data_IF_160776136562
#
_entry.id   IF_160776136562
#
_cell.length_a   1.000
_cell.length_b   1.000
_cell.length_c   1.000
_cell.angle_alpha   90.00
_cell.angle_beta   90.00
_cell.angle_gamma   90.00
#
_symmetry.space_group_name_H-M   'P 1'
#
loop_
_entity.id
_entity.type
_entity.pdbx_description
1 polymer ?
#
# COMPACT_ATOMS: atom_id res chain seq x y z
N UNK A 1 -41.96 6.28 -78.58
CA UNK A 1 -41.80 4.97 -77.82
C UNK A 1 -40.47 4.70 -77.49
N UNK A 2 -39.98 5.12 -76.47
CA UNK A 2 -38.68 5.39 -75.72
C UNK A 2 -38.38 4.14 -74.87
N UNK A 3 -37.03 3.61 -75.38
CA UNK A 3 -36.18 2.52 -74.08
C UNK A 3 -35.17 3.20 -73.74
N UNK A 4 -35.73 3.21 -72.40
CA UNK A 4 -34.66 3.41 -71.23
C UNK A 4 -33.62 2.46 -71.08
N UNK A 5 -32.17 2.43 -71.49
CA UNK A 5 -30.95 2.17 -71.36
C UNK A 5 -30.71 2.53 -69.55
N UNK A 6 -30.34 1.14 -68.66
CA UNK A 6 -30.20 1.39 -67.54
C UNK A 6 -28.62 0.88 -67.58
N UNK A 7 -27.88 1.89 -67.99
CA UNK A 7 -26.31 1.79 -67.63
C UNK A 7 -26.27 1.21 -65.65
N UNK A 8 -25.87 -0.08 -64.76
CA UNK A 8 -25.02 -0.17 -63.93
C UNK A 8 -23.70 -0.25 -63.70
N UNK A 9 -23.80 0.87 -63.44
CA UNK A 9 -22.06 1.16 -62.86
C UNK A 9 -21.90 0.71 -61.33
N UNK A 10 -21.19 -0.37 -61.95
CA UNK A 10 -20.78 -1.05 -60.42
C UNK A 10 -19.40 -0.36 -59.95
N UNK A 11 -19.84 0.77 -58.77
CA UNK A 11 -18.97 1.39 -57.99
C UNK A 11 -18.05 -0.31 -57.20
N UNK A 12 -16.96 -0.77 -57.80
CA UNK A 12 -15.95 -1.28 -56.73
C UNK A 12 -15.48 -0.77 -55.37
N UNK A 13 -16.42 -0.49 -54.72
CA UNK A 13 -15.47 -0.11 -53.54
C UNK A 13 -15.13 -1.04 -53.15
N UNK A 14 -13.37 -0.67 -52.89
CA UNK A 14 -11.93 -1.01 -52.39
C UNK A 14 -12.09 -1.02 -50.98
N UNK A 15 -12.99 -1.88 -49.85
CA UNK A 15 -12.23 -1.61 -48.33
C UNK A 15 -11.00 -1.96 -48.50
N UNK A 16 -10.55 -0.66 -48.24
CA UNK A 16 -9.19 -0.63 -47.55
C UNK A 16 -9.09 -0.93 -45.85
N UNK A 17 -9.18 -2.45 -45.35
CA UNK A 17 -9.03 -2.55 -43.91
C UNK A 17 -7.54 -2.60 -44.12
N UNK A 18 -7.18 -0.64 -42.98
CA UNK A 18 -6.51 -0.05 -42.34
C UNK A 18 -6.66 -1.15 -40.67
N UNK A 19 -6.19 -2.15 -40.66
CA UNK A 19 -5.68 -2.81 -39.44
C UNK A 19 -5.11 -1.83 -38.66
N UNK A 20 -5.54 -0.96 -37.55
CA UNK A 20 -4.78 -0.33 -36.73
C UNK A 20 -4.67 -1.31 -35.65
N UNK A 21 -3.29 -1.80 -35.90
CA UNK A 21 -2.72 -2.79 -34.63
C UNK A 21 -2.73 -1.51 -33.49
N UNK A 22 -3.75 -1.32 -32.87
CA UNK A 22 -3.51 -0.74 -31.47
C UNK A 22 -2.39 -1.51 -30.48
N UNK A 23 -1.39 -1.25 -30.91
CA UNK A 23 -0.42 -1.62 -29.95
C UNK A 23 -0.49 -1.20 -28.50
N UNK A 24 -1.83 -2.54 -27.68
CA UNK A 24 -1.72 -2.05 -26.54
C UNK A 24 -0.07 -2.41 -25.69
N UNK A 25 0.72 -1.29 -25.16
CA UNK A 25 1.63 -1.00 -24.59
C UNK A 25 1.18 -1.37 -23.09
N UNK A 26 1.47 -2.33 -23.11
CA UNK A 26 0.91 -3.26 -21.23
C UNK A 26 2.05 -2.21 -20.46
N UNK A 27 1.63 -0.83 -19.97
CA UNK A 27 2.27 -0.88 -18.68
C UNK A 27 2.71 -1.33 -17.64
N UNK A 28 3.75 -1.96 -18.46
CA UNK A 28 4.05 -2.83 -17.21
C UNK A 28 4.81 -2.37 -16.25
N UNK A 29 4.09 -1.93 -14.99
CA UNK A 29 4.44 -0.98 -13.57
C UNK A 29 5.36 -1.98 -13.73
N UNK A 30 6.66 -2.27 -13.89
CA UNK A 30 7.72 -2.44 -13.32
C UNK A 30 8.25 -2.00 -12.33
N UNK A 31 7.71 -2.72 -11.17
CA UNK A 31 7.91 -2.05 -9.82
C UNK A 31 9.59 -2.73 -9.81
N UNK A 32 10.35 -0.69 -10.03
CA UNK A 32 11.95 -1.33 -9.97
C UNK A 32 12.52 -2.22 -8.87
N UNK A 33 12.67 -3.54 -9.16
CA UNK A 33 13.78 -4.27 -7.90
C UNK A 33 14.45 -3.64 -7.06
N UNK A 34 13.87 -3.03 -5.89
CA UNK A 34 14.51 -2.95 -4.89
C UNK A 34 15.95 -2.58 -4.92
N UNK A 35 15.71 -1.22 -5.09
CA UNK A 35 17.33 -0.26 -3.90
C UNK A 35 16.27 -0.52 -3.02
N UNK A 36 16.68 -0.85 -1.82
CA UNK A 36 16.30 -0.89 -0.57
C UNK A 36 16.05 0.43 0.02
N UNK A 37 14.66 1.09 0.96
CA UNK A 37 14.57 2.31 1.33
C UNK A 37 14.57 2.42 2.28
N UNK A 38 15.27 3.55 2.78
CA UNK A 38 15.40 4.15 4.35
C UNK A 38 14.25 5.33 4.73
N UNK A 39 13.30 5.56 5.50
CA UNK A 39 13.21 6.64 5.71
C UNK A 39 13.11 7.04 7.30
N UNK A 40 13.18 8.48 7.28
CA UNK A 40 13.54 8.65 8.94
C UNK A 40 12.32 9.63 9.16
N UNK A 41 11.43 9.52 10.39
CA UNK A 41 10.35 10.24 10.97
C UNK A 41 10.74 10.49 12.27
N UNK A 42 10.11 12.08 12.58
CA UNK A 42 8.97 12.48 13.92
C UNK A 42 7.72 11.50 14.53
N UNK A 43 7.28 10.36 15.48
CA UNK A 43 6.11 10.31 15.22
C UNK A 43 5.86 10.56 16.74
N UNK A 44 4.78 11.27 16.62
CA UNK A 44 3.82 12.05 17.25
C UNK A 44 2.76 11.14 17.66
N UNK A 45 2.47 10.58 18.98
CA UNK A 45 1.62 10.39 19.63
C UNK A 45 1.02 11.32 20.53
N UNK A 46 -0.71 11.96 20.34
CA UNK A 46 -1.56 12.62 20.77
C UNK A 46 -2.66 11.79 21.32
N UNK A 47 -2.87 10.59 20.84
CA UNK A 47 -3.91 9.73 21.33
C UNK A 47 -4.28 9.76 22.74
N UNK A 48 -5.29 9.23 23.28
CA UNK A 48 -5.73 8.98 24.70
C UNK A 48 -4.82 7.91 25.23
N UNK A 49 -5.02 6.85 24.07
CA UNK A 49 -4.44 5.05 23.74
C UNK A 49 -3.10 5.24 24.23
N UNK A 50 -1.78 4.73 24.94
CA UNK A 50 -0.68 4.76 25.05
C UNK A 50 0.02 6.36 25.80
N UNK A 51 1.15 5.73 26.07
CA UNK A 51 1.82 7.59 26.59
C UNK A 51 1.58 8.23 25.28
N UNK A 52 1.13 9.45 25.45
CA UNK A 52 1.35 10.58 24.62
C UNK A 52 2.80 11.20 24.57
N UNK A 53 3.65 11.26 23.94
CA UNK A 53 4.94 11.55 23.35
C UNK A 53 5.34 11.99 21.81
N UNK A 54 6.75 12.04 21.61
CA UNK A 54 7.52 11.74 20.85
C UNK A 54 8.44 11.05 20.08
N UNK A 55 8.66 11.19 19.47
CA UNK A 55 10.36 10.50 19.38
C UNK A 55 10.30 9.79 17.75
N UNK A 56 12.07 9.83 17.60
CA UNK A 56 12.35 9.48 15.97
C UNK A 56 11.80 7.98 15.71
N UNK A 57 11.49 7.69 14.54
CA UNK A 57 11.49 6.47 13.97
C UNK A 57 12.15 6.26 12.83
N UNK A 58 12.23 5.06 12.67
CA UNK A 58 13.12 4.50 11.18
C UNK A 58 12.67 3.59 10.83
N UNK A 59 12.20 3.54 9.19
CA UNK A 59 11.56 2.66 8.46
C UNK A 59 12.38 2.27 7.26
N UNK A 60 12.46 1.34 7.03
CA UNK A 60 13.19 0.12 6.41
C UNK A 60 12.46 -0.72 5.38
N UNK A 61 12.63 -0.38 4.20
CA UNK A 61 11.92 -1.24 3.13
C UNK A 61 13.17 -2.21 2.33
N UNK A 62 13.00 -3.16 2.70
CA UNK A 62 14.66 -4.33 1.90
C UNK A 62 13.93 -4.61 0.32
N UNK A 63 12.89 -5.08 0.61
CA UNK A 63 12.08 -5.03 -0.95
C UNK A 63 10.71 -4.91 -1.09
N UNK A 64 10.09 -4.86 -1.83
CA UNK A 64 8.61 -4.69 -1.97
C UNK A 64 7.57 -6.05 -2.17
N UNK A 65 6.29 -5.43 -1.60
CA UNK A 65 5.58 -7.09 -1.96
C UNK A 65 5.53 -7.11 -3.43
N UNK A 66 5.34 -8.40 -3.78
CA UNK A 66 4.90 -9.01 -5.44
C UNK A 66 3.65 -8.71 -5.12
N UNK A 67 3.12 -8.66 -6.68
CA UNK A 67 1.63 -8.78 -6.93
C UNK A 67 0.86 -10.03 -6.47
N UNK A 68 1.94 -10.98 -6.76
CA UNK A 68 1.53 -12.28 -5.94
C UNK A 68 1.20 -12.94 -4.56
N UNK A 69 1.69 -11.62 -3.80
CA UNK A 69 1.56 -11.63 -2.21
C UNK A 69 0.66 -10.85 -1.76
N UNK A 70 0.41 -9.50 -2.48
CA UNK A 70 -0.88 -8.85 -2.64
C UNK A 70 -1.80 -9.52 -3.04
N UNK A 71 -2.20 -10.30 -3.70
CA UNK A 71 -3.47 -11.23 -4.48
C UNK A 71 -3.51 -12.01 -3.21
N UNK A 72 -2.42 -13.07 -2.78
CA UNK A 72 -2.81 -13.61 -2.04
C UNK A 72 -3.31 -13.44 -0.60
N UNK A 73 -2.80 -12.22 0.15
CA UNK A 73 -3.20 -11.31 1.19
C UNK A 73 -4.88 -10.99 1.15
N UNK A 74 -5.20 -10.48 -0.54
CA UNK A 74 -6.37 -9.55 -0.75
C UNK A 74 -7.28 -10.93 -0.32
N UNK A 75 -7.17 -12.18 -1.33
CA UNK A 75 -8.24 -13.26 -1.20
C UNK A 75 -7.94 -14.07 0.27
N UNK A 76 -7.09 -13.61 0.97
CA UNK A 76 -7.22 -14.53 2.40
C UNK A 76 -8.04 -13.41 3.27
N UNK A 77 -8.25 -12.15 3.24
CA UNK A 77 -9.12 -11.46 3.42
C UNK A 77 -10.81 -11.49 3.15
N UNK A 78 -10.78 -11.48 1.33
CA UNK A 78 -12.02 -11.23 0.64
C UNK A 78 -13.19 -12.72 1.50
N UNK A 79 -12.33 -13.83 1.10
CA UNK A 79 -12.83 -15.38 1.21
C UNK A 79 -12.81 -15.92 2.76
N UNK A 80 -11.96 -15.63 3.17
CA UNK A 80 -11.80 -15.87 5.14
C UNK A 80 -11.82 -15.25 5.99
N UNK A 81 -12.02 -13.59 5.68
CA UNK A 81 -11.63 -12.47 6.90
C UNK A 81 -10.31 -12.17 7.43
N UNK A 82 -10.84 -11.55 8.48
CA UNK A 82 -9.33 -11.26 9.25
C UNK A 82 -8.37 -11.69 10.17
N UNK A 83 -8.95 -13.21 10.44
CA UNK A 83 -8.18 -13.89 10.90
C UNK A 83 -7.19 -14.56 9.74
N UNK A 84 -7.56 -15.49 8.93
CA UNK A 84 -6.98 -15.55 7.71
C UNK A 84 -5.82 -14.84 6.96
N UNK A 85 -6.19 -13.43 7.06
CA UNK A 85 -5.45 -12.28 6.72
C UNK A 85 -3.96 -12.42 7.34
N UNK A 86 -4.47 -12.36 8.79
CA UNK A 86 -2.99 -12.41 9.83
C UNK A 86 -2.61 -13.67 9.68
N UNK A 87 -3.24 -14.86 9.20
CA UNK A 87 -2.09 -15.82 9.28
C UNK A 87 -1.31 -16.20 8.15
N UNK A 88 -1.88 -15.36 7.23
CA UNK A 88 -1.24 -15.16 5.24
C UNK A 88 -0.02 -14.12 5.70
N UNK A 89 -0.33 -13.07 6.55
CA UNK A 89 0.34 -11.98 6.38
C UNK A 89 1.73 -12.55 7.48
N UNK A 90 1.33 -13.38 8.38
CA UNK A 90 2.69 -13.93 9.23
C UNK A 90 3.68 -15.07 8.13
N UNK A 91 2.75 -15.65 7.46
CA UNK A 91 3.18 -16.22 6.99
C UNK A 91 4.39 -16.00 5.32
N UNK A 92 4.21 -14.61 5.49
CA UNK A 92 4.80 -13.67 4.61
C UNK A 92 6.22 -13.67 4.67
N UNK A 93 7.15 -13.94 3.66
CA UNK A 93 8.55 -13.04 4.16
C UNK A 93 8.42 -11.58 4.38
N UNK A 94 9.97 -11.40 5.50
CA UNK A 94 9.82 -9.81 6.03
C UNK A 94 10.35 -8.78 4.77
N UNK A 95 9.66 -8.04 4.74
CA UNK A 95 9.93 -7.19 3.56
C UNK A 95 10.71 -5.70 4.32
N UNK A 96 10.51 -5.58 5.11
CA UNK A 96 11.82 -4.64 5.84
C UNK A 96 11.38 -4.37 7.75
N UNK A 97 12.10 -3.19 8.22
CA UNK A 97 11.49 -3.05 9.49
C UNK A 97 10.67 -1.52 10.08
N UNK A 98 10.58 -1.38 11.06
CA UNK A 98 10.20 -0.01 11.37
C UNK A 98 10.48 -0.12 13.17
N UNK A 99 11.67 0.78 13.44
CA UNK A 99 12.04 1.13 15.27
C UNK A 99 12.32 2.59 15.13
N UNK A 100 12.39 2.31 17.20
CA UNK A 100 13.20 3.35 16.98
C UNK A 100 14.58 3.45 17.73
N UNK A 101 15.68 4.52 18.19
CA UNK A 101 16.74 4.17 18.11
C UNK A 101 17.21 3.25 19.35
N UNK A 102 16.51 3.21 20.30
CA UNK A 102 16.18 1.96 21.35
C UNK A 102 15.62 0.89 21.22
N UNK A 103 15.16 0.34 20.28
CA UNK A 103 14.21 -0.78 19.84
C UNK A 103 14.54 -1.59 18.71
N UNK A 104 14.86 -3.01 19.06
CA UNK A 104 15.34 -3.99 17.93
C UNK A 104 14.24 -3.61 16.72
N UNK A 105 12.95 -2.89 16.88
CA UNK A 105 11.93 -3.03 15.90
C UNK A 105 10.83 -4.17 15.71
N UNK A 106 10.10 -3.92 14.91
CA UNK A 106 8.95 -4.38 14.40
C UNK A 106 8.86 -5.08 12.93
N UNK A 107 8.91 -6.45 12.59
CA UNK A 107 9.28 -6.49 11.10
C UNK A 107 7.93 -6.16 10.15
N UNK A 108 7.92 -5.59 8.84
CA UNK A 108 7.10 -5.46 8.10
C UNK A 108 7.19 -6.47 7.34
N UNK A 109 5.76 -7.04 7.36
CA UNK A 109 5.08 -8.04 6.30
C UNK A 109 4.57 -7.52 4.86
N UNK A 110 4.36 -6.56 4.95
CA UNK A 110 4.17 -5.96 3.64
C UNK A 110 4.04 -4.63 3.22
N UNK A 111 4.79 -4.23 2.05
CA UNK A 111 5.17 -2.79 1.54
C UNK A 111 4.59 -3.02 0.10
N UNK A 112 3.67 -1.91 -0.02
CA UNK A 112 3.60 -1.83 -1.45
C UNK A 112 3.51 -0.20 -1.62
N UNK A 113 4.17 0.41 -3.12
CA UNK A 113 3.90 1.42 -3.70
C UNK A 113 3.31 2.41 -4.70
N UNK A 114 2.52 2.78 -4.61
CA UNK A 114 1.44 3.72 -5.94
C UNK A 114 2.00 5.03 -5.89
N UNK A 115 1.29 5.50 -6.80
CA UNK A 115 2.03 6.93 -7.61
C UNK A 115 1.10 8.00 -6.34
N UNK A 116 1.53 8.94 -6.03
CA UNK A 116 0.71 10.35 -5.70
C UNK A 116 0.01 10.72 -6.52
N UNK A 117 -1.33 11.61 -5.76
CA UNK A 117 -1.88 12.56 -6.89
C UNK A 117 -1.09 13.72 -7.08
N UNK A 118 -0.26 13.99 -6.40
CA UNK A 118 1.26 14.64 -6.80
C UNK A 118 2.31 14.49 -7.41
N UNK A 119 2.37 13.46 -7.59
CA UNK A 119 3.79 12.81 -8.38
C UNK A 119 4.38 12.27 -7.50
N UNK A 120 3.81 12.35 -6.14
CA UNK A 120 5.14 11.44 -5.37
C UNK A 120 4.81 9.90 -5.12
N UNK A 121 5.23 9.63 -4.04
CA UNK A 121 4.78 8.30 -3.90
C UNK A 121 4.03 8.23 -2.65
N UNK A 122 2.37 7.59 -2.69
CA UNK A 122 1.77 6.57 -1.28
C UNK A 122 2.57 5.26 -1.28
N UNK A 123 2.97 5.30 -0.01
CA UNK A 123 3.59 3.87 0.72
C UNK A 123 2.78 3.42 1.77
N UNK A 124 2.70 2.44 1.32
CA UNK A 124 1.32 1.79 2.47
C UNK A 124 2.21 0.40 3.10
N UNK A 125 2.22 0.26 4.60
CA UNK A 125 3.29 -0.83 5.09
C UNK A 125 2.29 -1.59 6.26
N UNK A 126 2.92 -2.60 6.18
CA UNK A 126 1.64 -3.51 7.42
C UNK A 126 2.49 -4.56 8.06
N UNK A 127 2.48 -4.40 9.78
CA UNK A 127 3.11 -5.70 10.67
C UNK A 127 2.09 -6.42 10.88
N UNK A 128 2.35 -7.99 11.12
CA UNK A 128 1.38 -9.06 11.89
C UNK A 128 1.42 -8.83 12.85
N UNK A 129 1.65 -7.67 13.61
CA UNK A 129 1.09 -7.69 15.33
C UNK A 129 1.26 -5.85 15.60
N UNK A 130 0.74 -5.45 16.58
CA UNK A 130 0.53 -4.19 17.03
C UNK A 130 2.08 -3.46 17.73
N UNK A 131 2.17 -2.41 17.31
CA UNK A 131 3.29 -1.76 17.64
C UNK A 131 3.12 -0.77 19.03
N UNK A 132 3.78 -0.92 19.34
CA UNK A 132 3.50 -0.75 21.63
C UNK A 132 5.01 0.18 21.82
N UNK A 133 5.75 0.75 21.04
CA UNK A 133 6.70 1.83 21.15
C UNK A 133 6.13 2.91 22.70
N UNK A 134 4.73 3.15 22.55
CA UNK A 134 4.37 4.30 23.74
C UNK A 134 3.17 3.53 24.52
N UNK A 135 2.86 1.91 24.22
CA UNK A 135 2.16 1.43 25.02
C UNK A 135 2.53 1.52 26.69
N UNK A 136 1.26 2.05 27.44
CA UNK A 136 1.76 1.49 29.02
C UNK A 136 1.59 -0.08 29.42
N UNK A 137 2.56 -0.50 29.91
CA UNK A 137 2.68 -2.11 29.94
C UNK A 137 1.60 -3.17 30.51
N UNK A 138 0.20 -2.38 30.44
CA UNK A 138 -0.34 -2.82 31.65
C UNK A 138 -1.78 -3.06 31.11
N UNK A 139 -2.61 -2.45 30.05
CA UNK A 139 -3.56 -2.51 29.15
C UNK A 139 -3.88 -4.33 28.66
N UNK A 140 -5.58 -4.73 28.56
CA UNK A 140 -5.73 -6.01 27.94
C UNK A 140 -5.38 -6.14 26.54
N UNK A 141 -4.58 -7.04 26.25
CA UNK A 141 -4.14 -7.65 24.69
C UNK A 141 -5.63 -7.84 23.95
N UNK A 142 -5.97 -6.69 23.57
CA UNK A 142 -7.16 -7.03 22.39
C UNK A 142 -6.58 -7.82 21.45
N UNK A 143 -6.52 -8.97 21.16
CA UNK A 143 -6.75 -9.95 19.73
C UNK A 143 -7.48 -9.41 18.53
N UNK A 144 -8.40 -8.57 19.14
CA UNK A 144 -9.22 -8.19 17.76
C UNK A 144 -8.43 -6.97 16.74
N UNK A 145 -7.53 -6.27 17.47
CA UNK A 145 -6.82 -5.62 16.67
C UNK A 145 -5.41 -5.75 16.09
N UNK A 146 -4.90 -6.62 15.22
CA UNK A 146 -3.78 -7.37 15.47
C UNK A 146 -2.45 -6.40 14.27
N UNK A 147 -3.21 -5.92 13.66
CA UNK A 147 -2.19 -4.91 12.72
C UNK A 147 -1.66 -3.98 12.87
N UNK A 148 -0.27 -3.50 12.54
CA UNK A 148 -0.30 -2.03 12.65
C UNK A 148 -0.15 -1.66 10.81
N UNK A 149 -0.79 -0.78 10.58
CA UNK A 149 -1.01 -0.25 9.32
C UNK A 149 -0.09 1.37 9.23
N UNK A 150 1.00 1.56 8.25
CA UNK A 150 1.64 2.95 8.42
C UNK A 150 1.41 3.65 6.75
N UNK A 151 0.77 4.63 6.72
CA UNK A 151 0.40 5.46 5.49
C UNK A 151 1.76 6.57 5.70
N UNK A 152 2.80 6.10 4.05
CA UNK A 152 3.34 7.54 4.40
C UNK A 152 2.94 8.42 2.84
N UNK A 153 3.05 9.46 2.65
CA UNK A 153 3.36 10.38 1.38
C UNK A 153 4.07 11.03 1.40
N UNK A 154 5.05 10.46 0.06
CA UNK A 154 6.59 11.43 -0.08
C UNK A 154 6.27 11.91 -1.17
N UNK A 155 6.81 13.28 -1.31
CA UNK A 155 6.91 14.28 -2.85
C UNK A 155 7.62 13.69 -3.12
N UNK A 156 8.19 14.23 -4.29
CA UNK A 156 9.21 13.89 -5.22
C UNK A 156 10.86 14.29 -4.42
N UNK A 157 10.71 15.35 -3.71
CA UNK A 157 12.65 15.36 -3.22
C UNK A 157 12.94 14.49 -2.25
N UNK A 158 11.37 13.52 -1.90
CA UNK A 158 11.76 12.81 -0.44
C UNK A 158 11.87 13.00 0.39
N UNK A 159 10.54 14.22 0.66
CA UNK A 159 10.08 14.06 1.78
C UNK A 159 8.76 14.07 2.20
N UNK A 160 8.20 14.07 3.34
CA UNK A 160 6.95 13.91 3.64
C UNK A 160 6.01 13.89 4.57
N UNK A 161 5.04 13.49 4.92
CA UNK A 161 4.12 13.06 6.44
C UNK A 161 3.55 11.44 6.10
N UNK A 162 2.78 11.04 7.17
CA UNK A 162 2.66 9.79 7.56
C UNK A 162 1.40 9.62 8.96
N UNK A 163 1.03 8.46 8.60
CA UNK A 163 0.13 7.97 9.89
C UNK A 163 0.34 6.84 10.13
N UNK A 164 0.30 6.24 11.36
CA UNK A 164 0.31 5.39 11.78
C UNK A 164 -0.61 4.45 13.04
N UNK A 165 -1.63 3.94 12.27
CA UNK A 165 -2.54 2.71 13.12
C UNK A 165 -1.88 2.35 13.61
N UNK A 166 -1.53 1.95 15.16
CA UNK A 166 -0.85 0.99 15.95
C UNK A 166 -1.34 -0.37 16.39
N UNK A 167 -2.97 -0.22 15.95
CA UNK A 167 -3.82 -1.52 16.53
C UNK A 167 -4.69 -0.93 15.33
N UNK A 168 -5.30 -2.26 14.53
CA UNK A 168 -5.80 -2.19 13.40
C UNK A 168 -6.63 -3.20 13.11
N UNK A 169 -7.79 -3.20 12.94
CA UNK A 169 -8.85 -4.18 12.61
C UNK A 169 -9.01 -4.15 11.02
N UNK A 170 -8.51 -5.02 10.34
CA UNK A 170 -8.41 -5.20 8.65
C UNK A 170 -10.11 -6.18 8.20
N UNK A 171 -10.71 -5.68 7.77
CA UNK A 171 -12.09 -6.43 7.39
C UNK A 171 -12.09 -6.05 6.12
N UNK A 172 -13.16 -6.98 4.95
CA UNK A 172 -13.65 -6.60 3.84
C UNK A 172 -15.20 -6.41 3.52
N UNK A 173 -15.19 -5.19 3.07
CA UNK A 173 -16.66 -5.10 2.51
C UNK A 173 -16.92 -4.98 1.22
N UNK A 174 -17.79 -6.62 1.20
CA UNK A 174 -17.85 -7.43 -0.37
C UNK A 174 -19.20 -6.63 -0.70
N UNK A 175 -20.09 -5.82 -0.09
CA UNK A 175 -20.72 -5.34 -0.50
C UNK A 175 -20.69 -4.13 -1.04
N UNK A 176 -19.44 -3.07 -1.06
CA UNK A 176 -18.74 -2.36 -1.68
C UNK A 176 -17.60 -2.19 -2.22
N UNK A 177 -17.29 -3.74 -1.96
CA UNK A 177 -15.72 -4.25 -2.45
C UNK A 177 -14.98 -3.18 -2.29
N UNK A 178 -14.79 -2.79 -0.79
CA UNK A 178 -13.57 -1.80 -0.31
C UNK A 178 -13.49 -2.60 1.26
N UNK A 179 -12.14 -2.21 1.18
CA UNK A 179 -11.00 -2.71 2.80
C UNK A 179 -11.40 -1.47 3.58
N UNK A 180 -11.75 -2.08 4.87
CA UNK A 180 -12.36 -1.58 5.96
C UNK A 180 -10.88 -1.28 7.18
N UNK A 181 -10.36 -0.19 7.38
CA UNK A 181 -9.53 0.00 8.34
C UNK A 181 -10.66 0.59 9.70
N UNK A 182 -10.41 -0.52 10.55
CA UNK A 182 -10.80 -0.06 12.27
C UNK A 182 -9.87 0.07 13.02
N UNK A 183 -9.22 1.22 13.73
CA UNK A 183 -8.62 2.07 14.47
C UNK A 183 -9.05 1.53 15.90
N UNK A 184 -8.24 1.01 17.20
CA UNK A 184 -8.93 0.91 18.48
C UNK A 184 -8.47 1.92 18.88
N UNK A 185 -7.36 2.92 18.42
CA UNK A 185 -6.97 4.30 18.55
C UNK A 185 -8.28 5.47 18.00
N UNK A 186 -8.56 6.49 18.50
CA UNK A 186 -9.51 7.39 18.24
C UNK A 186 -8.53 8.24 17.21
N UNK A 187 -7.35 8.33 17.19
CA UNK A 187 -6.33 8.81 16.58
C UNK A 187 -5.44 8.03 16.07
N UNK A 188 -4.24 8.13 14.64
CA UNK A 188 -3.48 7.76 14.81
C UNK A 188 -1.84 8.19 15.16
N UNK A 189 -0.84 7.29 14.96
CA UNK A 189 0.03 8.22 15.58
C UNK A 189 0.62 9.12 14.04
N UNK A 190 0.70 10.36 14.27
CA UNK A 190 1.10 11.09 13.17
C UNK A 190 2.63 10.80 12.88
N UNK A 191 3.31 10.51 11.84
CA UNK A 191 4.40 10.94 11.38
C UNK A 191 4.95 12.08 10.55
N UNK A 192 5.78 12.97 11.05
CA UNK A 192 5.83 14.55 10.84
C UNK A 192 7.74 14.11 10.15
N UNK A 193 7.74 14.82 9.74
CA UNK A 193 8.95 15.61 8.96
C UNK A 193 9.88 14.36 8.23
N UNK A 194 9.48 13.26 7.61
CA UNK A 194 9.84 12.15 6.97
C UNK A 194 10.55 12.69 5.84
N UNK A 195 11.78 12.03 6.12
CA UNK A 195 12.94 12.06 5.04
C UNK A 195 13.14 10.74 4.52
N UNK A 196 13.32 10.68 3.66
CA UNK A 196 13.94 9.57 2.14
C UNK A 196 15.64 9.51 2.45
N UNK A 197 16.09 8.49 3.02
CA UNK A 197 17.38 8.82 3.36
C UNK A 197 18.22 8.05 2.19
N UNK A 198 19.53 8.15 1.62
CA UNK A 198 20.72 7.58 0.50
C UNK A 198 20.67 6.58 1.57
N UNK A 199 21.07 5.11 1.55
CA UNK A 199 21.89 3.82 1.83
C UNK A 199 23.00 4.09 1.27
N UNK A 200 24.10 4.95 1.75
CA UNK A 200 25.19 4.40 1.94
C UNK A 200 25.44 2.82 1.58
N UNK A 201 25.78 2.09 0.63
CA UNK A 201 26.14 0.64 0.81
C UNK A 201 27.58 0.46 1.55
#
# INVERSE_FOLDING_TARGET
>A
MSTSIRIHQRLLIVFVWLAAMATAIPFAWTQANSTAQRFSAIAVNVSTVGRTGEGRVEIVINRWSTEAECDRLLSALLEKGPEKLLSALQDTKRVGYIRTPSSIGYDLRFARRTPGEDGGDRIVLATDRRISFWEATNRPRSFDYPFTVIELHIDRDGQGEGKMSVATKITADNEHKTIVLEDYANQPVMLHDIKRESISQ
#
